data_IF_647797864314
#
_entry.id   IF_647797864314
#
_cell.length_a   1.000
_cell.length_b   1.000
_cell.length_c   1.000
_cell.angle_alpha   90.00
_cell.angle_beta   90.00
_cell.angle_gamma   90.00
#
_symmetry.space_group_name_H-M   'P 1'
#
loop_
_entity.id
_entity.type
_entity.pdbx_description
1 polymer ?
2 polymer ?
3 water ?
#
# COMPACT_ATOMS: atom_id res chain seq x y z
N UNK A 38 -33.75 -10.16 -3.90
CA UNK A 38 -32.26 -9.98 -3.78
C UNK A 38 -31.72 -10.83 -4.91
N UNK A 39 -31.31 -10.23 -6.01
CA UNK A 39 -30.85 -10.99 -7.15
C UNK A 39 -29.36 -11.31 -7.11
N UNK A 40 -28.72 -11.00 -5.98
CA UNK A 40 -27.29 -11.29 -5.90
C UNK A 40 -27.02 -12.37 -4.83
N UNK A 41 -28.07 -12.86 -4.18
CA UNK A 41 -27.96 -13.90 -3.22
C UNK A 41 -29.19 -14.80 -3.22
N UNK A 42 -28.97 -16.13 -3.28
CA UNK A 42 -29.94 -17.19 -3.19
C UNK A 42 -30.54 -17.29 -1.80
N UNK A 43 -31.63 -18.10 -1.69
CA UNK A 43 -32.32 -18.15 -0.39
C UNK A 43 -32.02 -19.26 0.59
N UNK A 44 -31.54 -20.44 0.18
CA UNK A 44 -31.32 -21.33 1.38
C UNK A 44 -29.90 -21.59 1.83
N UNK A 45 -28.97 -20.62 1.77
CA UNK A 45 -27.59 -20.80 2.12
C UNK A 45 -27.33 -21.25 3.53
N UNK A 46 -26.54 -22.35 3.67
CA UNK A 46 -26.22 -22.66 5.07
C UNK A 46 -24.76 -23.07 5.28
N UNK A 47 -24.26 -22.64 6.48
CA UNK A 47 -22.87 -23.06 6.80
C UNK A 47 -22.86 -23.35 8.28
N UNK A 48 -22.22 -24.36 8.75
CA UNK A 48 -22.08 -24.65 10.18
C UNK A 48 -21.05 -23.70 10.72
N UNK A 49 -20.02 -23.40 9.93
CA UNK A 49 -19.03 -22.42 10.43
C UNK A 49 -19.29 -21.07 9.78
N UNK A 50 -19.94 -20.17 10.51
CA UNK A 50 -20.28 -18.90 9.87
C UNK A 50 -19.10 -18.00 10.01
N UNK A 51 -18.51 -17.68 8.84
CA UNK A 51 -17.28 -16.89 8.89
C UNK A 51 -17.08 -15.84 7.84
N UNK A 52 -16.43 -14.70 8.16
CA UNK A 52 -16.21 -13.75 7.04
C UNK A 52 -14.80 -13.23 7.11
N UNK A 53 -14.35 -12.81 5.96
CA UNK A 53 -12.95 -12.28 5.87
C UNK A 53 -12.97 -10.92 5.21
N UNK A 54 -12.34 -9.94 5.84
CA UNK A 54 -12.41 -8.64 5.14
C UNK A 54 -11.02 -8.26 4.69
N UNK A 55 -10.88 -7.72 3.49
CA UNK A 55 -9.64 -7.28 2.89
C UNK A 55 -9.64 -5.78 2.57
N UNK A 56 -8.81 -4.97 3.24
CA UNK A 56 -8.73 -3.52 2.92
C UNK A 56 -7.45 -3.37 2.09
N UNK A 57 -7.57 -3.28 0.78
CA UNK A 57 -6.53 -3.24 -0.19
C UNK A 57 -6.35 -1.81 -0.66
N UNK A 58 -5.14 -1.26 -0.53
CA UNK A 58 -4.92 0.11 -0.95
C UNK A 58 -3.65 0.29 -1.69
N UNK A 59 -3.74 1.23 -2.60
CA UNK A 59 -2.47 1.50 -3.36
C UNK A 59 -2.04 2.91 -2.92
N UNK A 60 -0.86 3.12 -2.34
CA UNK A 60 -0.55 4.53 -1.96
C UNK A 60 0.38 5.22 -2.94
N UNK A 61 0.02 6.35 -3.52
CA UNK A 61 0.78 7.07 -4.53
C UNK A 61 1.34 8.38 -3.98
N UNK A 62 2.61 8.60 -4.24
CA UNK A 62 3.42 9.74 -3.89
C UNK A 62 4.39 10.30 -4.91
N UNK A 63 4.44 11.61 -5.04
CA UNK A 63 5.43 12.33 -5.83
C UNK A 63 6.15 13.33 -4.89
N UNK A 64 7.37 13.07 -4.49
CA UNK A 64 8.14 13.88 -3.57
C UNK A 64 9.35 14.59 -4.20
N UNK A 65 9.69 15.77 -3.71
CA UNK A 65 10.84 16.53 -4.21
C UNK A 65 12.12 16.05 -3.52
N UNK A 66 13.27 16.55 -4.01
CA UNK A 66 14.55 16.14 -3.41
C UNK A 66 14.71 16.69 -1.99
N UNK A 67 14.05 17.85 -1.82
CA UNK A 67 13.87 18.53 -0.58
C UNK A 67 13.21 17.56 0.43
N UNK A 68 11.98 17.07 0.06
CA UNK A 68 11.26 16.16 1.00
C UNK A 68 9.83 16.69 1.11
N UNK A 69 9.38 17.68 0.37
CA UNK A 69 8.08 18.26 0.29
C UNK A 69 7.16 17.30 -0.51
N UNK A 70 5.87 17.20 -0.19
CA UNK A 70 5.00 16.20 -0.80
C UNK A 70 4.45 17.00 -1.96
N UNK A 71 4.77 16.71 -3.21
CA UNK A 71 4.18 17.48 -4.28
C UNK A 71 2.77 16.96 -4.61
N UNK A 72 2.57 15.66 -4.35
CA UNK A 72 1.27 15.09 -4.69
C UNK A 72 1.11 13.76 -3.97
N UNK A 73 -0.06 13.46 -3.44
CA UNK A 73 -0.14 12.15 -2.80
C UNK A 73 -1.60 11.74 -2.70
N UNK A 74 -1.93 10.46 -2.78
CA UNK A 74 -3.30 10.00 -2.61
C UNK A 74 -3.28 8.47 -2.47
N UNK A 75 -4.36 7.96 -1.90
CA UNK A 75 -4.55 6.52 -1.77
C UNK A 75 -5.90 6.18 -2.47
N UNK A 76 -5.83 5.02 -3.13
CA UNK A 76 -7.06 4.48 -3.75
C UNK A 76 -7.21 3.10 -3.08
N UNK A 77 -8.41 2.85 -2.60
CA UNK A 77 -8.49 1.52 -1.95
C UNK A 77 -9.82 0.85 -2.21
N UNK A 78 -9.86 -0.41 -1.78
CA UNK A 78 -11.15 -1.12 -1.93
C UNK A 78 -11.21 -2.09 -0.76
N UNK A 79 -12.44 -2.39 -0.37
CA UNK A 79 -12.65 -3.34 0.71
C UNK A 79 -13.39 -4.53 0.07
N UNK A 80 -12.69 -5.68 0.08
CA UNK A 80 -13.25 -6.91 -0.49
C UNK A 80 -13.74 -7.80 0.65
N UNK A 81 -14.95 -8.32 0.56
CA UNK A 81 -15.49 -9.14 1.63
C UNK A 81 -15.71 -10.56 1.15
N UNK A 82 -15.31 -11.54 1.90
CA UNK A 82 -15.50 -12.95 1.44
C UNK A 82 -16.27 -13.54 2.63
N UNK A 83 -17.53 -13.92 2.45
CA UNK A 83 -18.25 -14.35 3.64
C UNK A 83 -18.94 -15.67 3.40
N UNK A 84 -19.08 -16.49 4.43
CA UNK A 84 -19.74 -17.78 4.39
C UNK A 84 -20.68 -17.71 5.58
N UNK A 85 -21.81 -17.00 5.32
CA UNK A 85 -22.75 -16.73 6.38
C UNK A 85 -24.10 -17.40 6.08
N UNK A 86 -24.71 -17.88 7.16
CA UNK A 86 -25.99 -18.55 6.93
C UNK A 86 -27.15 -17.59 6.67
N UNK A 87 -28.09 -18.01 5.82
CA UNK A 87 -29.35 -17.29 5.56
C UNK A 87 -29.34 -16.08 4.63
N UNK A 88 -29.86 -14.98 5.17
CA UNK A 88 -29.86 -13.72 4.38
C UNK A 88 -29.49 -12.68 5.44
N UNK A 89 -28.21 -12.67 5.81
CA UNK A 89 -27.79 -11.77 6.89
C UNK A 89 -27.73 -10.32 6.44
N UNK A 90 -28.09 -9.49 7.38
CA UNK A 90 -28.06 -8.05 7.25
C UNK A 90 -26.82 -7.63 8.00
N UNK A 91 -25.84 -7.20 7.17
CA UNK A 91 -24.60 -6.80 7.89
C UNK A 91 -24.39 -5.30 7.95
N UNK A 92 -23.59 -4.98 8.99
CA UNK A 92 -23.18 -3.59 9.15
C UNK A 92 -21.66 -3.38 9.16
N UNK A 93 -21.12 -2.66 8.17
CA UNK A 93 -19.68 -2.39 8.12
C UNK A 93 -19.32 -1.05 8.70
N UNK A 94 -18.63 -1.04 9.81
CA UNK A 94 -18.19 0.20 10.42
C UNK A 94 -16.68 0.31 10.41
N UNK A 95 -16.23 1.51 9.99
CA UNK A 95 -14.81 1.86 10.00
C UNK A 95 -14.66 3.18 10.73
N UNK A 96 -13.40 3.63 10.81
CA UNK A 96 -13.17 4.89 11.53
C UNK A 96 -13.46 6.06 10.65
N UNK A 97 -14.63 6.24 10.08
CA UNK A 97 -14.96 7.38 9.24
C UNK A 97 -15.20 8.54 10.21
N UNK A 98 -16.04 9.49 9.83
CA UNK A 98 -16.28 10.73 10.58
C UNK A 98 -14.93 11.29 11.04
N UNK A 99 -14.56 11.89 9.94
CA UNK A 99 -13.64 12.64 9.21
C UNK A 99 -13.07 13.88 9.86
N UNK A 117 -8.43 9.77 18.70
CA UNK A 117 -7.74 8.51 18.40
C UNK A 117 -7.37 8.21 16.95
N UNK A 118 -8.35 7.76 16.18
CA UNK A 118 -8.24 7.37 14.79
C UNK A 118 -9.46 7.82 13.98
N UNK A 119 -9.28 8.66 12.99
CA UNK A 119 -10.43 9.09 12.21
C UNK A 119 -9.88 9.58 10.87
N UNK A 120 -10.41 9.08 9.75
CA UNK A 120 -9.89 9.51 8.48
C UNK A 120 -11.00 10.09 7.61
N UNK A 121 -10.58 10.88 6.65
CA UNK A 121 -11.42 11.54 5.69
C UNK A 121 -11.43 10.80 4.33
N UNK A 122 -12.64 10.51 3.87
CA UNK A 122 -12.83 9.91 2.58
C UNK A 122 -13.22 10.94 1.54
N UNK A 123 -12.33 11.30 0.62
CA UNK A 123 -12.70 12.23 -0.45
C UNK A 123 -13.90 11.70 -1.27
N UNK A 124 -13.95 10.40 -1.57
CA UNK A 124 -15.09 9.89 -2.31
C UNK A 124 -15.08 8.37 -2.34
N UNK A 125 -16.23 7.75 -2.63
CA UNK A 125 -16.36 6.32 -2.64
C UNK A 125 -17.64 5.74 -3.20
N UNK A 126 -17.50 4.65 -3.97
CA UNK A 126 -18.67 4.04 -4.49
C UNK A 126 -18.81 2.67 -3.80
N UNK A 127 -20.06 2.17 -3.75
CA UNK A 127 -20.45 0.94 -3.16
C UNK A 127 -21.02 -0.09 -4.10
N UNK A 128 -21.09 -1.32 -3.56
CA UNK A 128 -21.65 -2.46 -4.31
C UNK A 128 -23.15 -2.19 -4.32
N UNK A 129 -23.86 -2.61 -5.36
CA UNK A 129 -25.34 -2.43 -5.31
C UNK A 129 -25.99 -2.93 -4.01
N UNK A 130 -25.50 -4.02 -3.44
CA UNK A 130 -26.12 -4.50 -2.22
C UNK A 130 -26.13 -3.44 -1.16
N UNK A 131 -25.35 -2.39 -1.12
CA UNK A 131 -25.35 -1.39 -0.07
C UNK A 131 -26.52 -0.42 -0.14
N UNK A 132 -27.05 -0.14 1.03
CA UNK A 132 -28.17 0.81 1.19
C UNK A 132 -27.58 2.17 1.53
N UNK A 133 -27.44 3.00 0.51
CA UNK A 133 -26.85 4.33 0.61
C UNK A 133 -26.78 5.00 1.97
N UNK A 134 -27.95 5.54 2.30
CA UNK A 134 -28.17 6.15 3.62
C UNK A 134 -27.99 5.12 4.71
N UNK A 139 -23.08 8.06 13.51
CA UNK A 139 -22.55 8.09 12.14
C UNK A 139 -23.50 7.44 11.13
N UNK A 140 -23.16 7.42 9.84
CA UNK A 140 -23.98 6.82 8.80
C UNK A 140 -23.14 5.72 8.10
N UNK A 141 -23.27 4.48 8.62
CA UNK A 141 -22.49 3.38 8.04
C UNK A 141 -23.22 2.52 7.02
N UNK A 142 -22.49 1.52 6.52
CA UNK A 142 -22.95 0.72 5.39
C UNK A 142 -23.82 -0.44 5.81
N UNK A 143 -24.97 -0.62 5.16
CA UNK A 143 -25.92 -1.65 5.45
C UNK A 143 -26.20 -2.52 4.26
N UNK A 144 -25.99 -3.84 4.51
CA UNK A 144 -26.22 -4.67 3.32
C UNK A 144 -26.47 -6.15 3.63
N UNK A 145 -26.87 -6.84 2.56
CA UNK A 145 -27.14 -8.28 2.64
C UNK A 145 -26.17 -8.71 1.54
N UNK A 146 -25.02 -9.17 2.01
CA UNK A 146 -23.98 -9.46 1.05
C UNK A 146 -24.26 -10.62 0.12
N UNK A 147 -23.65 -10.58 -1.05
CA UNK A 147 -23.64 -11.71 -1.91
C UNK A 147 -22.80 -12.77 -1.18
N UNK A 148 -22.88 -14.05 -1.51
CA UNK A 148 -22.19 -15.13 -0.87
C UNK A 148 -20.81 -15.24 -1.48
N UNK A 149 -19.81 -15.71 -0.68
CA UNK A 149 -18.52 -15.81 -1.35
C UNK A 149 -17.87 -14.42 -1.25
N UNK A 150 -17.03 -14.14 -2.21
CA UNK A 150 -16.23 -12.97 -2.33
C UNK A 150 -16.89 -11.92 -3.18
N UNK A 151 -16.82 -10.66 -2.79
CA UNK A 151 -17.23 -9.52 -3.62
C UNK A 151 -16.59 -8.20 -3.15
N UNK A 152 -16.60 -7.18 -4.03
CA UNK A 152 -16.08 -5.85 -3.69
C UNK A 152 -17.10 -5.03 -2.96
N UNK A 153 -16.97 -4.76 -1.67
CA UNK A 153 -17.98 -4.00 -0.96
C UNK A 153 -17.93 -2.55 -1.37
N UNK A 154 -16.80 -1.85 -1.42
CA UNK A 154 -16.63 -0.49 -1.79
C UNK A 154 -15.20 -0.23 -2.31
N UNK A 155 -15.12 0.92 -2.94
CA UNK A 155 -13.95 1.50 -3.57
C UNK A 155 -13.83 2.94 -3.06
N UNK A 156 -12.68 3.44 -2.69
CA UNK A 156 -12.56 4.79 -2.16
C UNK A 156 -11.20 5.40 -2.45
N UNK A 157 -11.19 6.73 -2.26
CA UNK A 157 -10.02 7.58 -2.50
C UNK A 157 -9.74 8.52 -1.34
N UNK A 158 -8.46 8.63 -0.97
CA UNK A 158 -8.05 9.56 0.10
C UNK A 158 -6.85 10.38 -0.31
N UNK A 159 -6.78 11.56 0.24
CA UNK A 159 -5.67 12.47 0.02
C UNK A 159 -5.17 13.07 1.34
N UNK A 160 -5.90 13.01 2.44
CA UNK A 160 -5.41 13.71 3.63
C UNK A 160 -4.88 12.85 4.71
N UNK A 161 -3.90 13.22 5.44
CA UNK A 161 -3.27 12.54 6.54
C UNK A 161 -2.80 11.16 6.16
N UNK A 162 -2.38 10.97 4.92
CA UNK A 162 -1.93 9.67 4.46
C UNK A 162 -0.68 9.28 5.22
N UNK A 163 -0.46 8.01 5.57
CA UNK A 163 0.83 7.69 6.16
C UNK A 163 1.71 7.16 5.06
N UNK A 164 2.77 7.85 4.63
CA UNK A 164 3.79 7.54 3.70
C UNK A 164 4.63 6.50 4.46
N UNK A 165 4.69 5.24 3.96
CA UNK A 165 5.44 4.23 4.64
C UNK A 165 6.89 4.40 4.42
N UNK A 166 7.23 5.12 3.32
CA UNK A 166 8.71 5.21 3.18
C UNK A 166 9.14 6.56 2.78
N UNK A 167 10.31 6.86 3.33
CA UNK A 167 10.91 8.16 2.89
C UNK A 167 12.25 7.71 2.24
N UNK A 168 12.56 8.25 1.08
CA UNK A 168 13.68 8.00 0.24
C UNK A 168 14.53 9.24 0.24
N UNK A 169 15.77 9.12 0.73
CA UNK A 169 16.55 10.41 0.74
C UNK A 169 17.76 10.22 -0.14
N UNK A 170 17.84 10.74 -1.30
CA UNK A 170 18.94 10.50 -2.21
C UNK A 170 19.98 11.61 -2.09
N UNK A 171 21.17 11.36 -2.55
CA UNK A 171 22.32 12.22 -2.54
C UNK A 171 23.26 11.85 -3.70
N UNK A 172 23.60 12.80 -4.56
CA UNK A 172 24.43 12.56 -5.70
C UNK A 172 25.53 13.60 -5.69
N UNK A 173 26.75 13.22 -6.00
CA UNK A 173 27.92 14.08 -6.11
C UNK A 173 28.52 13.72 -7.46
N UNK A 174 28.90 14.75 -8.19
CA UNK A 174 29.54 14.59 -9.50
C UNK A 174 31.03 14.60 -9.29
N UNK A 175 31.71 13.60 -9.82
CA UNK A 175 33.14 13.57 -9.65
C UNK A 175 33.68 13.68 -11.06
N UNK A 176 34.09 14.93 -11.31
CA UNK A 176 34.68 15.25 -12.61
C UNK A 176 33.59 14.95 -13.62
N UNK A 177 33.98 14.28 -14.69
CA UNK A 177 33.05 14.02 -15.79
C UNK A 177 33.08 12.51 -15.98
N UNK A 178 33.70 11.86 -15.02
CA UNK A 178 33.88 10.40 -15.06
C UNK A 178 33.04 9.53 -14.17
N UNK A 179 32.77 10.02 -12.93
CA UNK A 179 31.97 9.23 -11.99
C UNK A 179 30.79 10.01 -11.37
N UNK A 180 29.78 9.24 -10.94
CA UNK A 180 28.73 9.89 -10.10
C UNK A 180 28.75 9.09 -8.77
N UNK A 181 28.84 9.78 -7.66
CA UNK A 181 28.77 9.05 -6.38
C UNK A 181 27.34 9.12 -5.88
N UNK A 182 26.66 7.98 -5.72
CA UNK A 182 25.26 8.11 -5.23
C UNK A 182 25.01 7.39 -3.92
N UNK A 183 24.26 8.00 -3.01
CA UNK A 183 23.92 7.36 -1.73
C UNK A 183 22.40 7.52 -1.61
N UNK A 184 21.68 6.43 -1.36
CA UNK A 184 20.22 6.56 -1.19
C UNK A 184 19.89 5.89 0.14
N UNK A 185 19.15 6.59 0.98
CA UNK A 185 18.77 6.00 2.27
C UNK A 185 17.24 5.82 2.29
N UNK A 186 16.76 4.73 2.82
CA UNK A 186 15.29 4.60 2.89
C UNK A 186 14.96 4.46 4.39
N UNK A 187 13.93 5.10 4.90
CA UNK A 187 13.50 5.02 6.30
C UNK A 187 12.05 4.50 6.35
N UNK A 188 11.80 3.45 7.12
CA UNK A 188 10.42 3.00 7.16
C UNK A 188 9.73 3.78 8.24
N UNK A 189 8.59 4.41 7.97
CA UNK A 189 7.77 5.17 8.89
C UNK A 189 6.54 4.44 9.38
N UNK A 190 6.69 3.52 10.36
CA UNK A 190 5.48 2.84 10.81
C UNK A 190 5.83 1.96 11.97
N UNK A 191 4.92 1.37 12.70
CA UNK A 191 5.22 0.61 13.89
C UNK A 191 6.42 -0.25 13.65
N UNK A 192 7.12 -0.52 14.75
CA UNK A 192 8.28 -1.40 14.71
C UNK A 192 7.85 -2.84 14.67
N UNK A 193 6.60 -3.04 15.11
CA UNK A 193 6.26 -4.48 15.17
C UNK A 193 5.83 -5.04 13.80
N UNK A 194 5.45 -4.16 12.88
CA UNK A 194 5.06 -4.44 11.54
C UNK A 194 6.28 -4.50 10.63
N UNK A 195 6.25 -5.47 9.72
CA UNK A 195 7.28 -5.63 8.69
C UNK A 195 6.84 -5.23 7.29
N UNK A 196 7.66 -4.61 6.47
CA UNK A 196 7.25 -4.32 5.12
C UNK A 196 7.83 -5.56 4.40
N UNK A 197 7.43 -5.75 3.15
CA UNK A 197 8.05 -6.78 2.33
C UNK A 197 7.97 -6.40 0.86
N UNK A 198 8.71 -7.15 0.07
CA UNK A 198 8.75 -6.95 -1.38
C UNK A 198 9.23 -5.55 -1.65
N UNK A 199 10.23 -5.10 -0.83
CA UNK A 199 10.64 -3.72 -1.17
C UNK A 199 11.56 -3.74 -2.36
N UNK A 200 11.45 -2.71 -3.17
CA UNK A 200 12.33 -2.55 -4.34
C UNK A 200 12.58 -1.06 -4.51
N UNK A 201 13.80 -0.61 -4.72
CA UNK A 201 14.18 0.79 -4.80
C UNK A 201 14.89 0.81 -6.16
N UNK A 202 14.33 1.60 -7.05
CA UNK A 202 14.90 1.62 -8.41
C UNK A 202 15.55 2.96 -8.70
N UNK A 203 16.85 3.02 -8.87
CA UNK A 203 17.64 4.26 -9.05
C UNK A 203 18.14 4.32 -10.49
N UNK A 204 17.66 5.29 -11.22
CA UNK A 204 18.00 5.41 -12.65
C UNK A 204 19.44 5.79 -12.89
N UNK A 205 20.07 5.24 -13.93
CA UNK A 205 21.43 5.62 -14.31
C UNK A 205 21.43 6.29 -15.67
N UNK A 206 22.32 7.24 -15.95
CA UNK A 206 22.43 7.98 -17.20
C UNK A 206 22.71 7.05 -18.37
N UNK A 207 22.48 7.44 -19.60
CA UNK A 207 22.70 6.56 -20.73
C UNK A 207 24.16 6.43 -21.09
N UNK A 208 25.01 7.35 -20.65
CA UNK A 208 26.44 7.11 -20.92
C UNK A 208 27.15 6.31 -19.82
N UNK A 209 26.44 5.47 -19.07
CA UNK A 209 26.98 4.67 -18.02
C UNK A 209 27.85 3.55 -18.54
N UNK A 210 29.13 3.53 -18.15
CA UNK A 210 29.89 2.34 -18.61
C UNK A 210 29.86 1.27 -17.55
N UNK A 211 29.51 1.62 -16.30
CA UNK A 211 29.47 0.57 -15.29
C UNK A 211 29.13 1.11 -13.94
N UNK A 212 28.74 0.16 -13.06
CA UNK A 212 28.34 0.60 -11.73
C UNK A 212 28.94 -0.21 -10.58
N UNK A 213 29.39 0.45 -9.51
CA UNK A 213 29.81 -0.31 -8.34
C UNK A 213 28.79 0.00 -7.24
N UNK A 214 28.22 -0.98 -6.54
CA UNK A 214 27.32 -0.71 -5.43
C UNK A 214 27.73 -1.40 -4.12
N UNK A 215 27.45 -0.76 -2.99
CA UNK A 215 27.61 -1.43 -1.69
C UNK A 215 26.29 -1.41 -0.90
N UNK A 216 25.72 -2.59 -0.65
CA UNK A 216 24.56 -2.51 0.25
C UNK A 216 24.58 -3.60 1.34
N UNK A 217 24.55 -3.21 2.60
CA UNK A 217 24.55 -4.15 3.68
C UNK A 217 23.22 -4.89 3.68
N UNK A 218 22.06 -4.33 3.42
CA UNK A 218 20.82 -5.04 3.54
C UNK A 218 20.32 -5.34 2.13
N UNK A 219 19.73 -6.49 1.82
CA UNK A 219 19.14 -6.81 0.56
C UNK A 219 20.16 -7.02 -0.52
N UNK A 220 19.73 -6.90 -1.76
CA UNK A 220 20.59 -7.19 -2.94
C UNK A 220 20.21 -6.19 -4.03
N UNK A 221 21.19 -5.63 -4.70
CA UNK A 221 21.12 -4.63 -5.70
C UNK A 221 21.86 -5.13 -6.93
N UNK A 222 21.34 -4.82 -8.08
CA UNK A 222 21.94 -5.23 -9.33
C UNK A 222 21.78 -4.10 -10.35
N UNK A 223 22.87 -3.74 -10.97
CA UNK A 223 22.75 -2.72 -12.01
C UNK A 223 22.13 -3.44 -13.23
N UNK A 224 21.04 -2.91 -13.74
CA UNK A 224 20.48 -3.52 -14.94
C UNK A 224 20.72 -2.59 -16.12
N UNK A 225 21.76 -2.75 -16.91
CA UNK A 225 22.07 -1.87 -18.05
C UNK A 225 20.95 -1.71 -19.06
N UNK A 226 20.19 -2.77 -19.38
CA UNK A 226 19.10 -2.56 -20.32
C UNK A 226 18.02 -1.71 -19.68
N UNK A 227 17.84 -1.78 -18.37
CA UNK A 227 16.73 -0.90 -17.86
C UNK A 227 17.31 0.44 -17.45
N UNK A 228 18.63 0.64 -17.53
CA UNK A 228 19.25 1.87 -17.14
C UNK A 228 18.86 2.21 -15.67
N UNK A 229 19.10 1.20 -14.82
CA UNK A 229 18.79 1.38 -13.43
C UNK A 229 19.45 0.36 -12.55
N UNK A 230 19.76 0.82 -11.33
CA UNK A 230 20.29 -0.12 -10.29
C UNK A 230 18.97 -0.50 -9.57
N UNK A 231 18.71 -1.76 -9.36
CA UNK A 231 17.50 -2.22 -8.71
C UNK A 231 17.95 -2.85 -7.41
N UNK A 232 17.50 -2.27 -6.31
CA UNK A 232 17.84 -2.76 -4.99
C UNK A 232 16.62 -3.44 -4.40
N UNK A 233 16.79 -4.73 -4.06
CA UNK A 233 15.66 -5.47 -3.48
C UNK A 233 15.82 -5.87 -2.02
N UNK A 234 14.76 -5.83 -1.24
CA UNK A 234 14.92 -6.13 0.17
C UNK A 234 13.72 -6.96 0.59
N UNK A 235 14.00 -8.19 1.06
CA UNK A 235 12.83 -8.98 1.41
C UNK A 235 12.00 -8.42 2.51
N UNK A 236 12.52 -8.12 3.69
CA UNK A 236 11.64 -7.63 4.80
C UNK A 236 12.22 -6.41 5.50
N UNK A 237 11.48 -5.55 6.14
CA UNK A 237 12.09 -4.40 6.78
C UNK A 237 11.04 -3.94 7.80
N UNK A 238 11.47 -3.86 9.06
CA UNK A 238 10.53 -3.41 10.10
C UNK A 238 10.39 -1.92 10.17
N UNK A 239 9.30 -1.46 10.77
CA UNK A 239 9.01 -0.06 10.96
C UNK A 239 10.10 0.66 11.75
N UNK A 240 10.24 1.96 11.55
CA UNK A 240 11.19 2.81 12.25
C UNK A 240 12.61 2.32 12.05
N UNK A 241 12.94 1.99 10.81
CA UNK A 241 14.31 1.56 10.54
C UNK A 241 14.93 2.40 9.42
N UNK A 242 16.17 2.12 9.14
CA UNK A 242 16.86 2.89 8.11
C UNK A 242 17.88 2.12 7.33
N UNK A 243 17.81 2.15 5.98
CA UNK A 243 18.89 1.34 5.35
C UNK A 243 19.47 2.20 4.24
N UNK A 244 20.65 1.86 3.77
CA UNK A 244 21.25 2.61 2.70
C UNK A 244 22.02 1.83 1.65
N UNK A 245 22.17 2.47 0.48
CA UNK A 245 22.89 1.78 -0.59
C UNK A 245 23.87 2.84 -1.11
N UNK A 246 25.10 2.52 -1.43
CA UNK A 246 26.00 3.50 -2.04
C UNK A 246 26.31 2.95 -3.44
N UNK A 247 26.34 3.82 -4.41
CA UNK A 247 26.67 3.32 -5.77
C UNK A 247 27.64 4.28 -6.44
N UNK A 248 28.54 3.78 -7.24
CA UNK A 248 29.47 4.66 -7.95
C UNK A 248 29.22 4.41 -9.44
N UNK A 249 28.66 5.42 -10.09
CA UNK A 249 28.31 5.22 -11.50
C UNK A 249 29.44 5.68 -12.40
N UNK A 250 29.96 4.72 -13.12
CA UNK A 250 31.11 5.00 -14.01
C UNK A 250 30.63 5.55 -15.34
N UNK A 251 31.00 6.82 -15.70
CA UNK A 251 30.48 7.38 -16.94
C UNK A 251 31.30 7.44 -18.20
N UNK A 252 30.79 7.07 -19.39
CA UNK A 252 31.46 7.24 -20.68
C UNK A 252 31.42 8.70 -21.12
N UNK A 253 32.30 9.12 -22.01
CA UNK A 253 32.31 10.50 -22.54
C UNK A 253 30.99 10.77 -23.28
N UNK A 254 30.64 12.06 -23.16
CA UNK A 254 29.35 12.37 -23.81
C UNK A 254 29.34 13.82 -24.25
N UNK A 255 28.23 14.11 -24.96
CA UNK A 255 28.11 15.50 -25.44
C UNK A 255 27.87 16.44 -24.28
N UNK A 256 28.95 17.13 -23.95
CA UNK A 256 29.02 18.11 -22.88
C UNK A 256 27.88 19.10 -22.73
N UNK A 257 27.16 19.42 -23.79
CA UNK A 257 26.07 20.37 -23.83
C UNK A 257 24.83 19.77 -23.17
N UNK A 258 24.32 18.68 -23.72
CA UNK A 258 23.15 18.04 -23.13
C UNK A 258 23.38 17.45 -21.74
N UNK A 259 22.80 18.05 -20.70
CA UNK A 259 22.91 17.51 -19.35
C UNK A 259 21.98 16.33 -19.04
N UNK A 260 22.12 15.73 -17.86
CA UNK A 260 21.26 14.60 -17.50
C UNK A 260 20.05 15.08 -16.70
N UNK A 261 18.87 14.75 -17.22
CA UNK A 261 17.63 15.18 -16.51
C UNK A 261 17.33 13.97 -15.66
N UNK A 262 17.68 14.03 -14.37
CA UNK A 262 17.52 12.83 -13.53
C UNK A 262 16.08 12.44 -13.32
N UNK A 263 15.69 11.28 -13.78
CA UNK A 263 14.36 10.76 -13.49
C UNK A 263 14.26 10.47 -11.97
N UNK A 264 13.06 10.38 -11.38
CA UNK A 264 12.88 10.13 -9.96
C UNK A 264 13.30 8.78 -9.48
N UNK A 265 13.74 8.62 -8.22
CA UNK A 265 14.05 7.21 -7.82
C UNK A 265 12.67 6.60 -7.46
N UNK A 266 12.35 5.39 -7.80
CA UNK A 266 10.99 4.93 -7.46
C UNK A 266 10.97 3.70 -6.60
N UNK A 267 9.95 3.49 -5.77
CA UNK A 267 10.00 2.32 -4.92
C UNK A 267 8.81 1.42 -5.11
N UNK A 268 8.85 0.18 -4.62
CA UNK A 268 7.75 -0.72 -4.57
C UNK A 268 7.81 -1.33 -3.17
N UNK A 269 6.59 -1.57 -2.62
CA UNK A 269 6.68 -2.31 -1.34
C UNK A 269 5.34 -2.81 -0.97
N UNK A 270 5.20 -3.58 0.05
CA UNK A 270 3.86 -4.04 0.48
C UNK A 270 3.85 -3.91 2.02
N UNK A 271 2.96 -3.19 2.66
CA UNK A 271 3.01 -3.12 4.14
C UNK A 271 1.72 -3.70 4.67
N UNK A 272 1.60 -4.22 5.85
CA UNK A 272 0.40 -4.80 6.37
C UNK A 272 -0.49 -3.77 7.02
N UNK A 273 -0.79 -2.58 6.44
CA UNK A 273 -1.75 -1.73 7.14
C UNK A 273 -2.25 -0.82 6.06
N UNK A 274 -3.27 -0.05 6.25
CA UNK A 274 -3.75 0.85 5.27
C UNK A 274 -3.05 2.16 5.40
N UNK A 275 -2.34 2.61 4.37
CA UNK A 275 -1.65 3.92 4.38
C UNK A 275 -2.66 5.04 4.56
N UNK A 276 -3.94 4.89 4.19
CA UNK A 276 -4.93 5.91 4.30
C UNK A 276 -5.23 6.18 5.77
N UNK A 277 -5.08 5.24 6.63
CA UNK A 277 -5.34 5.41 8.04
C UNK A 277 -6.59 4.56 8.32
N UNK A 278 -7.23 4.02 7.30
CA UNK A 278 -8.50 3.32 7.58
C UNK A 278 -8.40 2.19 8.54
N UNK A 279 -9.41 2.04 9.40
CA UNK A 279 -9.41 0.91 10.35
C UNK A 279 -10.78 0.25 10.41
N UNK A 280 -10.87 -1.09 10.41
CA UNK A 280 -12.26 -1.61 10.41
C UNK A 280 -12.62 -1.69 11.88
N UNK A 281 -13.84 -1.22 12.22
CA UNK A 281 -14.19 -1.25 13.64
C UNK A 281 -15.10 -2.43 13.87
N UNK A 282 -15.92 -2.70 12.84
CA UNK A 282 -16.75 -3.87 13.18
C UNK A 282 -17.48 -4.36 11.96
N UNK A 283 -17.91 -5.61 12.02
CA UNK A 283 -18.71 -6.14 10.88
C UNK A 283 -19.83 -6.90 11.61
N UNK A 284 -21.00 -6.23 11.70
CA UNK A 284 -22.14 -6.76 12.51
C UNK A 284 -23.05 -7.61 11.69
N UNK A 285 -23.36 -8.82 12.14
CA UNK A 285 -24.19 -9.72 11.34
C UNK A 285 -25.47 -10.02 12.11
N UNK A 286 -26.60 -9.76 11.47
CA UNK A 286 -27.91 -9.97 12.08
C UNK A 286 -28.73 -10.86 11.14
N UNK A 287 -29.20 -11.96 11.66
CA UNK A 287 -30.02 -12.88 10.82
C UNK A 287 -31.16 -13.24 11.78
N UNK A 288 -32.27 -12.53 11.67
CA UNK A 288 -33.44 -12.65 12.54
C UNK A 288 -34.13 -14.00 12.41
N UNK A 289 -34.26 -14.61 11.25
CA UNK A 289 -34.85 -15.93 11.11
C UNK A 289 -34.01 -17.09 11.67
N UNK A 290 -32.80 -17.44 11.22
CA UNK A 290 -31.92 -18.48 11.71
C UNK A 290 -31.37 -18.18 13.09
N UNK A 291 -30.98 -19.23 13.74
CA UNK A 291 -30.59 -19.21 15.13
C UNK A 291 -29.13 -19.02 15.51
N UNK A 292 -28.41 -18.25 14.69
CA UNK A 292 -27.03 -17.90 15.02
C UNK A 292 -27.10 -16.36 15.09
N UNK A 293 -26.28 -15.79 15.91
CA UNK A 293 -26.11 -14.36 15.98
C UNK A 293 -24.66 -13.90 15.79
N UNK A 294 -24.48 -12.60 15.72
CA UNK A 294 -23.25 -11.92 15.56
C UNK A 294 -22.09 -12.60 16.27
N UNK A 295 -22.15 -12.88 17.54
CA UNK A 295 -21.10 -13.52 18.32
C UNK A 295 -20.78 -14.92 17.86
N UNK A 296 -21.64 -15.54 17.03
CA UNK A 296 -21.35 -16.85 16.53
C UNK A 296 -20.41 -16.74 15.31
N UNK A 297 -20.30 -15.57 14.73
CA UNK A 297 -19.54 -15.44 13.49
C UNK A 297 -18.05 -15.20 13.72
N UNK A 298 -17.22 -16.02 13.08
CA UNK A 298 -15.76 -15.86 13.20
C UNK A 298 -15.40 -14.79 12.15
N UNK A 299 -14.72 -13.72 12.47
CA UNK A 299 -14.39 -12.63 11.61
C UNK A 299 -12.95 -12.22 11.53
N UNK A 300 -12.43 -11.98 10.33
CA UNK A 300 -10.98 -11.65 10.25
C UNK A 300 -10.81 -10.46 9.36
N UNK A 301 -9.74 -9.74 9.54
CA UNK A 301 -9.48 -8.63 8.65
C UNK A 301 -7.99 -8.65 8.25
N UNK A 302 -7.63 -8.17 7.09
CA UNK A 302 -6.21 -8.11 6.80
C UNK A 302 -6.11 -6.81 5.96
N UNK A 303 -4.96 -6.14 6.06
CA UNK A 303 -4.78 -4.89 5.31
C UNK A 303 -3.61 -5.09 4.40
N UNK A 304 -3.69 -4.80 3.12
CA UNK A 304 -2.48 -5.02 2.24
C UNK A 304 -2.29 -3.69 1.54
N UNK A 305 -1.38 -2.85 2.02
CA UNK A 305 -1.22 -1.50 1.39
C UNK A 305 -0.01 -1.73 0.48
N UNK A 306 -0.06 -1.30 -0.72
CA UNK A 306 1.02 -1.55 -1.72
C UNK A 306 1.20 -0.19 -2.38
N UNK A 307 2.40 -0.01 -2.86
CA UNK A 307 2.68 1.25 -3.55
C UNK A 307 2.12 1.21 -4.97
N UNK A 308 1.82 2.35 -5.50
CA UNK A 308 1.33 2.58 -6.84
C UNK A 308 2.51 3.40 -7.45
N UNK A 309 2.36 4.65 -7.81
CA UNK A 309 3.48 5.41 -8.21
C UNK A 309 4.00 6.06 -6.93
N UNK A 310 5.16 5.72 -6.49
CA UNK A 310 5.85 6.19 -5.28
C UNK A 310 7.28 6.65 -5.63
N UNK A 311 7.37 7.86 -6.17
CA UNK A 311 8.53 8.48 -6.69
C UNK A 311 9.12 9.65 -5.91
N UNK A 312 10.43 9.71 -5.94
CA UNK A 312 11.14 10.77 -5.22
C UNK A 312 12.13 11.41 -6.17
N UNK A 313 11.89 12.69 -6.40
CA UNK A 313 12.77 13.40 -7.34
C UNK A 313 14.15 13.57 -6.74
N UNK A 314 15.14 13.26 -7.55
CA UNK A 314 16.46 13.36 -6.98
C UNK A 314 17.36 14.39 -7.63
N UNK B 1 -1.25 -10.42 7.29
CA UNK B 1 -1.90 -11.73 7.63
C UNK B 1 -3.31 -11.36 8.06
N UNK B 2 -4.25 -12.27 8.14
CA UNK B 2 -5.60 -12.00 8.67
C UNK B 2 -5.54 -11.84 10.17
N UNK B 3 -6.34 -10.97 10.79
CA UNK B 3 -6.32 -10.93 12.26
C UNK B 3 -7.82 -10.92 12.60
N UNK B 4 -8.07 -11.42 13.81
CA UNK B 4 -9.43 -11.55 14.35
C UNK B 4 -10.09 -10.18 14.41
N UNK B 5 -11.36 -10.12 14.15
CA UNK B 5 -12.01 -8.76 14.24
C UNK B 5 -13.03 -9.10 15.34
N UNK B 6 -12.91 -8.37 16.42
CA UNK B 6 -13.83 -8.67 17.53
C UNK B 6 -15.29 -8.36 17.22
#
# INVERSE_FOLDING_TARGET
QNSETGALKTFITQQGIKSQHQTKEEQSQITSQVTGQIGWRREGIKYRRNELFLDVLESVNLLMSPQGQVLSAHVSGRVVMKSYLSGMPECKFGMNDKIVIEKQGKGTADETSKSGKQSIAIDDCTFHQCVRLSKFDSERSISFIPPDGEFELMRYRTTKDIILPFRVIPLVREVGRTKLEVKVVIKSNFKPSLLAQKIEVRIPTPLNTSGVQVICMKGKAKYKASENAIVWKIKRMAGMKESQISAEIELLPTNDKKKWARPPISMNFEVPFAPSGLKVRYLKVFEPKLNYSDHDVIKWVRYIGRSGIYETRC
FYRALM
#
